data_IF_271952835419
#
_entry.id   IF_271952835419
#
_cell.length_a   1.000
_cell.length_b   1.000
_cell.length_c   1.000
_cell.angle_alpha   90.00
_cell.angle_beta   90.00
_cell.angle_gamma   90.00
#
_symmetry.space_group_name_H-M   'P 1'
#
loop_
_entity.id
_entity.type
_entity.pdbx_description
1 polymer ?
#
# COMPACT_ATOMS: atom_id res chain seq x y z
N UNK A 1 3.40 -11.16 21.43
CA UNK A 1 2.55 -12.89 20.76
C UNK A 1 3.08 -11.88 19.45
N UNK A 2 4.12 -12.49 18.89
CA UNK A 2 4.28 -12.66 17.17
C UNK A 2 3.39 -13.01 16.11
N UNK A 3 2.22 -12.53 15.79
CA UNK A 3 1.16 -13.00 14.65
C UNK A 3 1.85 -13.32 13.50
N UNK A 4 2.27 -14.72 12.90
CA UNK A 4 2.74 -14.99 11.76
C UNK A 4 2.14 -14.56 10.86
N UNK A 5 1.79 -13.16 10.58
CA UNK A 5 2.06 -12.02 9.25
C UNK A 5 2.53 -12.36 8.35
N UNK A 6 2.01 -12.92 7.19
CA UNK A 6 2.89 -13.33 5.78
C UNK A 6 2.80 -11.97 4.74
N UNK A 7 2.00 -11.07 4.94
CA UNK A 7 2.38 -9.72 4.42
C UNK A 7 2.54 -8.62 5.17
N UNK A 8 3.37 -7.80 4.89
CA UNK A 8 4.02 -6.55 5.04
C UNK A 8 3.28 -5.65 4.85
N UNK A 9 2.90 -4.70 5.35
CA UNK A 9 2.28 -3.46 5.03
C UNK A 9 3.31 -2.15 5.38
N UNK A 10 4.00 -0.86 4.82
CA UNK A 10 4.82 -0.31 5.16
C UNK A 10 4.13 0.76 5.01
N UNK A 11 3.39 1.63 5.65
CA UNK A 11 2.91 2.57 5.53
C UNK A 11 3.79 3.72 5.71
N UNK A 12 3.61 5.04 5.01
CA UNK A 12 4.47 6.48 5.85
C UNK A 12 4.04 6.65 7.03
N UNK A 13 4.52 7.92 7.48
CA UNK A 13 4.38 8.18 9.24
C UNK A 13 2.60 8.62 8.88
N UNK A 14 2.02 9.24 8.19
CA UNK A 14 0.61 9.90 8.12
C UNK A 14 -0.43 9.60 9.25
N UNK A 15 -0.18 11.33 9.77
CA UNK A 15 -1.09 10.27 11.04
C UNK A 15 -2.97 9.71 10.86
N UNK A 16 -3.10 9.40 9.94
CA UNK A 16 -4.50 9.11 9.48
C UNK A 16 -3.98 7.28 9.53
N UNK A 17 -2.86 6.60 9.11
CA UNK A 17 -2.17 5.09 9.18
C UNK A 17 -1.45 5.04 10.94
N UNK A 18 -0.95 5.92 10.90
CA UNK A 18 0.55 5.68 12.30
C UNK A 18 -0.44 7.19 13.48
N UNK A 19 -0.61 6.87 14.38
CA UNK A 19 -0.97 7.88 15.41
C UNK A 19 0.62 8.20 16.23
N UNK A 20 0.98 6.88 16.71
CA UNK A 20 2.78 7.15 16.99
C UNK A 20 3.76 6.54 16.33
N UNK A 21 4.48 7.07 15.63
CA UNK A 21 5.45 5.82 15.19
C UNK A 21 6.85 5.67 16.12
N UNK A 22 6.72 4.67 16.46
CA UNK A 22 7.87 3.72 17.15
C UNK A 22 8.79 2.96 16.64
N UNK A 23 9.59 2.20 16.80
CA UNK A 23 10.79 0.96 15.99
C UNK A 23 9.83 -0.30 16.31
N UNK A 24 9.53 -0.54 17.71
CA UNK A 24 9.20 -1.53 18.19
C UNK A 24 7.97 -1.80 18.42
N UNK A 25 6.87 -0.70 18.46
CA UNK A 25 5.63 -0.92 19.22
C UNK A 25 4.71 0.16 18.68
N UNK A 26 4.82 0.66 17.08
CA UNK A 26 4.20 1.46 16.42
C UNK A 26 2.45 1.85 17.53
N UNK A 27 2.10 3.19 17.30
CA UNK A 27 0.40 3.03 17.48
C UNK A 27 -0.11 3.70 16.11
N UNK A 28 -0.68 1.91 15.91
CA UNK A 28 -1.35 1.82 14.32
C UNK A 28 -2.63 2.62 14.82
N UNK A 29 -3.38 3.18 13.58
CA UNK A 29 -4.79 4.42 13.88
C UNK A 29 -5.79 2.53 13.97
N UNK A 30 -6.85 2.44 15.03
CA UNK A 30 -7.49 1.58 15.48
C UNK A 30 -8.09 0.88 13.83
N UNK A 31 -8.56 2.02 12.78
CA UNK A 31 -9.30 1.04 11.59
C UNK A 31 -8.40 0.62 10.94
N UNK A 32 -7.12 0.72 10.60
CA UNK A 32 -5.85 0.20 9.84
C UNK A 32 -5.49 -1.15 10.40
N UNK A 33 -5.49 -1.49 11.77
CA UNK A 33 -5.21 -2.24 12.93
C UNK A 33 -6.26 -3.40 12.55
N UNK A 34 -7.35 -3.27 12.43
CA UNK A 34 -8.58 -4.19 12.31
C UNK A 34 -8.55 -4.49 10.63
N UNK A 35 -8.21 -3.31 9.68
CA UNK A 35 -7.99 -3.97 7.96
C UNK A 35 -7.05 -4.68 8.14
N UNK A 36 -5.57 -5.25 8.92
CA UNK A 36 -4.66 -5.29 9.20
C UNK A 36 -4.66 -6.79 9.59
N UNK A 37 -5.14 -6.64 10.63
CA UNK A 37 -5.93 -8.01 11.48
C UNK A 37 -6.92 -8.85 10.26
N UNK A 38 -7.74 -8.10 9.81
CA UNK A 38 -9.01 -8.66 8.88
C UNK A 38 -8.20 -10.36 7.60
N UNK A 39 -7.10 -9.20 7.73
CA UNK A 39 -6.31 -9.30 5.67
C UNK A 39 -4.67 -10.22 6.20
N UNK A 40 -4.61 -10.53 7.82
CA UNK A 40 -3.75 -11.07 8.45
C UNK A 40 -2.05 -10.54 7.83
N UNK A 41 -2.12 -9.11 7.99
CA UNK A 41 -1.11 -8.28 7.13
C UNK A 41 -0.55 -7.73 8.44
N UNK A 42 0.76 -8.01 8.21
CA UNK A 42 1.63 -6.47 9.44
C UNK A 42 1.76 -5.16 9.25
N UNK A 43 1.51 -4.54 9.63
CA UNK A 43 1.79 -2.67 9.67
C UNK A 43 3.36 -2.14 10.63
N UNK A 44 4.15 -1.99 9.39
CA UNK A 44 5.56 -1.73 9.70
C UNK A 44 5.99 -0.46 9.43
N UNK A 45 5.51 0.73 10.22
CA UNK A 45 5.98 2.37 9.94
C UNK A 45 7.19 2.73 8.95
N UNK A 46 6.74 3.16 8.27
CA UNK A 46 8.67 3.75 7.68
C UNK A 46 9.27 4.97 8.88
N UNK A 47 10.38 4.64 8.40
CA UNK A 47 11.69 4.70 9.96
C UNK A 47 11.16 6.42 9.81
N UNK A 48 10.67 7.01 11.35
CA UNK A 48 10.79 8.52 10.90
C UNK A 48 11.84 9.37 10.92
N UNK A 49 12.17 10.47 10.07
CA UNK A 49 13.40 11.54 10.30
C UNK A 49 14.43 10.98 9.12
N UNK A 50 14.25 9.75 8.69
CA UNK A 50 15.32 8.98 7.67
C UNK A 50 15.12 9.55 6.60
N UNK A 51 14.82 10.66 6.12
CA UNK A 51 14.57 11.03 4.16
C UNK A 51 15.39 9.94 3.16
N UNK A 52 15.89 9.13 3.02
CA UNK A 52 16.25 7.78 2.59
C UNK A 52 15.36 7.34 1.54
N UNK A 53 14.28 7.19 2.49
CA UNK A 53 12.77 6.92 1.69
C UNK A 53 12.39 7.79 0.39
N UNK A 54 12.41 9.09 0.30
CA UNK A 54 12.12 10.08 -0.57
C UNK A 54 13.47 10.09 -1.82
N UNK A 55 14.49 9.74 -2.00
CA UNK A 55 15.36 9.52 -2.60
C UNK A 55 14.58 8.38 -3.73
N UNK A 56 14.30 7.48 -3.54
CA UNK A 56 13.60 6.42 -4.52
C UNK A 56 12.61 7.30 -5.40
N UNK A 57 11.84 8.23 -4.89
CA UNK A 57 10.65 8.84 -5.73
C UNK A 57 11.47 9.56 -6.73
N UNK A 58 12.56 11.10 -6.11
CA UNK A 58 13.01 11.45 -7.67
C UNK A 58 13.87 10.42 -8.49
N UNK A 59 14.12 9.42 -7.95
CA UNK A 59 14.89 8.70 -9.09
C UNK A 59 13.59 7.69 -9.84
N UNK A 60 12.55 7.71 -9.07
CA UNK A 60 11.57 7.08 -9.86
C UNK A 60 10.94 8.07 -10.74
N UNK A 61 10.62 9.69 -10.77
CA UNK A 61 10.78 10.45 -11.74
C UNK A 61 11.25 10.23 -13.00
N UNK A 62 12.56 10.51 -12.91
CA UNK A 62 13.84 10.68 -13.61
C UNK A 62 14.06 8.83 -14.56
N UNK A 63 13.30 8.09 -13.47
CA UNK A 63 13.37 6.86 -14.56
C UNK A 63 11.99 6.81 -15.30
N UNK A 64 10.54 7.07 -14.96
CA UNK A 64 9.76 6.97 -15.66
C UNK A 64 9.87 7.77 -17.05
N UNK A 65 10.74 9.76 -16.54
CA UNK A 65 10.59 10.07 -17.85
C UNK A 65 11.88 9.49 -18.85
N UNK A 66 12.78 8.73 -18.55
CA UNK A 66 14.00 8.09 -19.77
C UNK A 66 13.25 7.07 -20.06
N UNK A 67 12.56 5.95 -18.67
CA UNK A 67 11.73 4.89 -20.14
C UNK A 67 10.34 5.07 -20.36
N UNK A 68 9.89 6.09 -20.05
CA UNK A 68 8.77 5.93 -20.70
C UNK A 68 8.47 7.10 -21.35
N UNK A 69 8.42 8.58 -21.27
CA UNK A 69 8.59 9.33 -21.99
C UNK A 69 9.24 9.54 -22.98
N UNK A 70 10.71 9.02 -22.52
CA UNK A 70 11.35 9.63 -24.09
C UNK A 70 11.07 8.39 -25.26
N UNK A 71 10.94 7.57 -24.86
CA UNK A 71 10.18 6.21 -26.11
C UNK A 71 8.82 6.84 -26.81
N UNK A 72 7.52 7.39 -26.04
CA UNK A 72 6.25 8.08 -26.45
C UNK A 72 6.48 9.33 -26.84
N UNK A 73 7.96 10.01 -26.86
CA UNK A 73 8.15 11.37 -27.08
C UNK A 73 7.56 12.00 -28.62
N UNK A 74 8.05 10.93 -29.31
CA UNK A 74 7.41 10.74 -30.90
C UNK A 74 6.26 9.96 -31.38
N UNK A 75 5.61 9.83 -30.30
CA UNK A 75 4.01 9.15 -30.57
C UNK A 75 2.72 10.38 -30.75
N UNK A 76 1.72 10.50 -31.37
CA UNK A 76 0.60 11.46 -30.80
C UNK A 76 -0.22 10.16 -30.17
N UNK A 77 -1.25 10.30 -29.15
CA UNK A 77 -2.31 9.54 -28.37
C UNK A 77 -3.26 10.84 -28.91
N UNK A 78 -4.75 10.05 -29.37
CA UNK A 78 -5.78 10.55 -29.57
C UNK A 78 -6.57 10.37 -27.95
N UNK A 79 -6.25 9.91 -27.28
CA UNK A 79 -7.16 9.46 -26.06
C UNK A 79 -6.00 9.09 -24.72
N UNK A 80 -7.04 9.42 -23.66
CA UNK A 80 -6.21 9.43 -22.34
C UNK A 80 -5.50 7.75 -22.03
N UNK A 81 -7.00 6.89 -22.71
CA UNK A 81 -7.07 5.70 -23.01
C UNK A 81 -6.13 4.83 -22.92
N UNK A 82 -5.39 5.23 -24.12
CA UNK A 82 -4.31 5.08 -25.48
C UNK A 82 -3.23 5.75 -24.79
N UNK A 83 -2.90 6.77 -24.26
CA UNK A 83 -2.02 6.83 -23.57
C UNK A 83 -1.25 6.30 -22.34
N UNK A 84 -2.51 5.73 -21.37
CA UNK A 84 -2.53 4.57 -20.37
C UNK A 84 -2.23 3.65 -20.29
N UNK A 85 -2.55 3.05 -21.70
CA UNK A 85 -2.13 1.51 -22.45
C UNK A 85 -0.52 1.64 -22.55
N UNK A 86 -0.01 2.68 -23.37
CA UNK A 86 1.00 2.28 -23.51
C UNK A 86 2.30 2.91 -22.40
N UNK A 87 1.53 3.20 -22.13
CA UNK A 87 2.86 3.49 -20.31
C UNK A 87 2.66 2.31 -19.47
N UNK A 88 1.70 1.69 -19.51
CA UNK A 88 1.12 0.30 -19.01
C UNK A 88 2.06 -0.67 -19.34
N UNK A 89 2.07 -0.73 -20.74
CA UNK A 89 3.10 -1.45 -21.51
C UNK A 89 4.64 -1.72 -21.32
N UNK A 90 4.82 -0.39 -21.66
CA UNK A 90 6.20 -0.39 -21.52
C UNK A 90 6.67 -0.16 -20.10
N UNK A 91 6.43 0.11 -19.30
CA UNK A 91 6.22 0.20 -17.65
C UNK A 91 7.13 -1.03 -17.29
N UNK A 92 6.13 -2.21 -17.73
CA UNK A 92 5.65 -3.46 -17.26
C UNK A 92 6.70 -4.47 -17.83
N UNK A 93 6.49 -4.37 -19.34
CA UNK A 93 7.34 -5.22 -20.01
C UNK A 93 8.98 -4.62 -20.35
N UNK A 94 9.66 -3.71 -20.06
CA UNK A 94 10.80 -3.42 -20.20
C UNK A 94 11.44 -4.03 -19.02
N UNK A 95 12.66 -4.46 -19.43
CA UNK A 95 13.54 -5.36 -18.82
C UNK A 95 14.22 -4.54 -17.04
N UNK A 96 14.67 -4.89 -16.26
CA UNK A 96 15.29 -4.40 -15.19
C UNK A 96 16.47 -4.58 -15.06
N UNK A 97 17.37 -3.50 -14.44
CA UNK A 97 18.57 -3.18 -14.69
C UNK A 97 19.30 -4.63 -14.03
N UNK A 98 18.61 -5.30 -12.61
CA UNK A 98 19.40 -6.48 -11.58
C UNK A 98 18.61 -7.69 -11.71
N UNK A 99 17.54 -7.86 -12.71
CA UNK A 99 16.91 -8.83 -12.67
C UNK A 99 16.23 -9.19 -14.21
N UNK A 100 16.89 -10.68 -13.98
CA UNK A 100 16.85 -11.30 -15.59
C UNK A 100 15.54 -11.13 -16.11
N UNK A 101 14.27 -11.04 -15.63
CA UNK A 101 12.84 -10.58 -16.06
C UNK A 101 12.26 -9.36 -15.74
N UNK A 102 11.15 -8.54 -16.43
CA UNK A 102 10.70 -7.62 -16.43
C UNK A 102 9.75 -7.51 -15.29
N UNK A 103 8.72 -6.40 -15.13
CA UNK A 103 7.82 -6.36 -13.84
C UNK A 103 6.80 -7.40 -13.90
N UNK A 104 6.29 -7.67 -15.50
CA UNK A 104 4.92 -8.72 -15.73
C UNK A 104 5.63 -9.98 -15.70
N UNK A 105 7.08 -9.99 -16.03
CA UNK A 105 7.22 -11.57 -16.00
C UNK A 105 7.98 -12.14 -14.79
N UNK A 106 7.84 -10.81 -13.54
CA UNK A 106 8.63 -11.10 -12.37
C UNK A 106 7.19 -11.71 -11.54
N UNK A 107 5.95 -10.99 -11.88
CA UNK A 107 4.63 -11.00 -11.29
C UNK A 107 3.98 -12.37 -11.57
N UNK A 108 4.52 -12.70 -12.73
CA UNK A 108 3.50 -13.80 -13.34
C UNK A 108 4.41 -15.47 -13.10
N UNK A 109 5.68 -15.17 -12.60
CA UNK A 109 6.39 -16.05 -12.21
C UNK A 109 6.40 -16.49 -10.63
N UNK A 110 6.07 -14.68 -9.41
CA UNK A 110 5.09 -15.23 -8.27
C UNK A 110 4.13 -15.30 -8.05
N UNK A 111 3.16 -15.20 -8.88
CA UNK A 111 1.67 -15.32 -8.83
C UNK A 111 1.16 -16.29 -8.12
N UNK A 112 1.62 -17.47 -8.17
CA UNK A 112 1.61 -18.68 -7.84
C UNK A 112 1.40 -18.88 -6.31
N UNK A 113 2.48 -18.04 -6.28
CA UNK A 113 2.69 -17.63 -4.86
C UNK A 113 1.78 -16.91 -3.46
N UNK A 114 1.43 -16.24 -3.93
CA UNK A 114 0.07 -15.41 -3.56
C UNK A 114 -0.97 -15.93 -3.32
N UNK A 115 -1.40 -15.74 -1.43
CA UNK A 115 -2.11 -16.39 -1.42
C UNK A 115 -3.42 -16.15 -1.94
N UNK A 116 -4.64 -16.89 -1.78
CA UNK A 116 -5.81 -15.97 -1.86
C UNK A 116 -5.98 -15.35 -0.52
N UNK A 117 -6.92 -13.96 -0.99
CA UNK A 117 -7.29 -13.22 0.49
C UNK A 117 -8.62 -13.90 0.92
N UNK A 118 -9.05 -13.51 2.08
CA UNK A 118 -10.03 -13.68 2.89
C UNK A 118 -11.73 -13.48 1.54
N UNK A 119 -12.07 -14.41 1.51
CA UNK A 119 -13.20 -14.01 0.50
C UNK A 119 -14.16 -12.93 1.35
N UNK A 120 -14.07 -12.88 3.03
CA UNK A 120 -15.34 -11.79 3.33
C UNK A 120 -14.65 -10.41 3.27
N UNK A 121 -15.73 -9.30 2.71
CA UNK A 121 -14.61 -8.28 2.68
C UNK A 121 -14.76 -7.34 3.68
N UNK A 122 -13.41 -6.76 4.08
CA UNK A 122 -13.58 -5.84 5.62
C UNK A 122 -14.28 -4.73 5.92
N UNK A 123 -15.37 -5.03 7.02
CA UNK A 123 -16.46 -3.76 6.91
C UNK A 123 -15.71 -2.66 8.39
N UNK A 124 -15.93 -1.74 8.12
CA UNK A 124 -15.17 -0.70 8.86
C UNK A 124 -16.04 -0.10 10.51
N UNK A 125 -14.94 -0.71 11.24
CA UNK A 125 -15.61 -0.76 12.47
C UNK A 125 -15.97 0.58 13.18
N UNK A 126 -16.64 1.03 13.88
CA UNK A 126 -16.95 2.50 14.70
C UNK A 126 -17.13 2.03 16.46
N UNK A 127 -16.12 2.91 17.12
CA UNK A 127 -15.89 2.73 18.71
C UNK A 127 -16.75 3.90 19.07
N UNK A 128 -17.73 3.48 19.94
CA UNK A 128 -17.77 4.77 21.32
C UNK A 128 -17.47 4.17 22.45
N UNK A 129 -17.60 4.85 23.24
CA UNK A 129 -17.33 4.39 24.76
C UNK A 129 -18.68 5.53 25.45
N UNK A 130 -19.67 5.26 25.66
CA UNK A 130 -20.81 5.75 25.96
C UNK A 130 -20.82 5.86 27.59
N UNK A 131 -21.31 6.93 28.32
CA UNK A 131 -21.50 6.93 29.43
C UNK A 131 -22.93 5.78 29.92
N UNK A 132 -22.62 5.12 30.82
CA UNK A 132 -24.07 4.21 31.05
C UNK A 132 -24.53 4.75 31.86
N UNK A 133 -25.98 5.04 31.94
CA UNK A 133 -27.18 5.70 33.03
C UNK A 133 -27.30 4.69 33.73
N UNK A 134 -27.64 5.03 35.30
CA UNK A 134 -28.05 4.48 36.07
C UNK A 134 -29.18 3.18 35.65
N UNK A 135 -29.62 3.63 35.33
CA UNK A 135 -30.92 2.54 34.52
C UNK A 135 -30.37 1.39 33.32
N UNK A 136 -28.98 1.63 33.28
CA UNK A 136 -28.83 0.34 32.41
C UNK A 136 -29.08 0.91 30.92
N UNK A 137 -29.68 1.58 30.98
CA UNK A 137 -29.56 1.93 29.35
C UNK A 137 -28.35 2.58 28.50
N UNK A 138 -28.16 2.67 27.54
CA UNK A 138 -27.19 3.03 26.46
C UNK A 138 -27.67 3.69 25.51
N UNK A 139 -27.10 5.01 24.80
CA UNK A 139 -27.38 5.79 23.74
C UNK A 139 -26.49 5.76 23.34
N UNK A 140 -26.54 4.71 21.36
CA UNK A 140 -25.68 5.18 20.51
C UNK A 140 -25.81 6.33 19.66
N UNK A 141 -25.09 7.35 19.61
CA UNK A 141 -25.20 8.24 18.92
C UNK A 141 -24.72 7.10 17.23
N UNK A 142 -24.87 7.88 16.24
CA UNK A 142 -25.02 7.32 14.84
C UNK A 142 -24.11 8.16 14.49
#
# INVERSE_FOLDING_TARGET
>A
MLRLARLKYVPDNLKSAIIKADRYEPDVNRSLEDFANHYNITVVPARPRKPRDKALVENQVKLIYNRVYARLRNRQFFSLDALNEAIRKIHNQTRMQQKPWCREGGFLLLRNICLTLCEATFELKYYCEPKVANNNHLYWPG
#
